data_IF_930956515839
#
_entry.id   IF_930956515839
#
_cell.length_a   1.000
_cell.length_b   1.000
_cell.length_c   1.000
_cell.angle_alpha   90.00
_cell.angle_beta   90.00
_cell.angle_gamma   90.00
#
_symmetry.space_group_name_H-M   'P 1'
#
loop_
_entity.id
_entity.type
_entity.pdbx_description
1 polymer ?
#
# COMPACT_ATOMS: atom_id res chain seq x y z
N UNK A 1 2.90 23.76 14.55
CA UNK A 1 2.34 23.38 13.22
C UNK A 1 1.01 24.24 12.25
N UNK A 2 1.39 24.32 11.13
CA UNK A 2 0.24 24.76 10.28
C UNK A 2 -0.39 23.43 9.71
N UNK A 3 -1.85 23.60 9.83
CA UNK A 3 -2.39 22.60 9.35
C UNK A 3 -3.53 22.21 8.60
N UNK A 4 -3.58 22.17 7.69
CA UNK A 4 -4.55 21.69 6.30
C UNK A 4 -5.14 20.75 6.24
N UNK A 5 -6.55 20.84 5.95
CA UNK A 5 -7.86 19.76 5.69
C UNK A 5 -8.18 20.04 4.37
N UNK A 6 -8.03 18.55 4.70
CA UNK A 6 -8.86 18.10 2.79
C UNK A 6 -10.07 16.63 2.95
N UNK A 7 -10.22 16.99 2.27
CA UNK A 7 -11.51 16.08 2.18
C UNK A 7 -11.07 14.62 0.72
N UNK A 8 -11.04 13.61 1.42
CA UNK A 8 -10.73 12.24 0.61
C UNK A 8 -11.42 11.26 0.50
N UNK A 9 -11.51 10.01 -0.25
CA UNK A 9 -12.28 8.66 -0.20
C UNK A 9 -13.78 8.73 -0.48
N UNK A 10 -14.12 8.58 0.23
CA UNK A 10 -15.79 8.52 0.51
C UNK A 10 -16.49 9.80 0.95
N UNK A 11 -15.91 10.44 1.37
CA UNK A 11 -16.40 11.82 1.68
C UNK A 11 -16.29 13.00 0.80
N UNK A 12 -15.02 12.38 0.09
CA UNK A 12 -14.83 13.61 -0.84
C UNK A 12 -15.51 12.98 -2.08
N UNK A 13 -16.53 11.47 -2.48
CA UNK A 13 -16.90 11.66 -3.55
C UNK A 13 -18.83 11.64 -3.28
N UNK A 14 -18.97 11.99 -1.54
CA UNK A 14 -19.85 12.13 -1.48
C UNK A 14 -20.26 13.60 -1.77
N UNK A 15 -19.74 14.69 -1.24
CA UNK A 15 -19.61 16.01 -1.86
C UNK A 15 -18.72 16.49 -3.00
N UNK A 16 -18.22 15.93 -3.77
CA UNK A 16 -17.75 16.21 -5.18
C UNK A 16 -17.50 15.05 -6.20
N UNK A 17 -18.72 14.09 -6.22
CA UNK A 17 -18.17 13.08 -7.25
C UNK A 17 -16.80 12.16 -7.77
N UNK A 18 -15.70 12.75 -6.86
CA UNK A 18 -14.48 12.30 -6.56
C UNK A 18 -13.80 11.94 -5.45
N UNK A 19 -13.15 10.83 -6.09
CA UNK A 19 -12.23 10.86 -3.88
C UNK A 19 -11.04 11.42 -3.67
N UNK A 20 -10.57 12.21 -5.01
CA UNK A 20 -9.34 13.57 -4.51
C UNK A 20 -9.40 14.36 -5.49
N UNK A 21 -9.75 15.74 -4.74
CA UNK A 21 -9.98 16.92 -5.78
C UNK A 21 -8.59 16.97 -5.66
N UNK A 22 -8.25 17.54 -7.23
CA UNK A 22 -6.65 18.37 -7.24
C UNK A 22 -6.50 19.19 -5.90
N UNK A 23 -6.99 20.32 -5.84
CA UNK A 23 -6.88 21.01 -4.96
C UNK A 23 -6.13 20.47 -3.49
N UNK A 24 -6.69 19.18 -2.82
CA UNK A 24 -6.43 18.73 -2.05
C UNK A 24 -5.11 18.22 -2.06
N UNK A 25 -5.04 17.29 -3.70
CA UNK A 25 -3.95 16.59 -4.00
C UNK A 25 -2.22 17.97 -3.86
N UNK A 26 -2.98 19.03 -4.91
CA UNK A 26 -1.57 19.68 -5.01
C UNK A 26 -1.27 20.25 -3.33
N UNK A 27 -2.01 20.68 -2.57
CA UNK A 27 -2.20 20.78 -1.31
C UNK A 27 -0.88 19.66 -0.56
N UNK A 28 -1.42 18.64 -0.04
CA UNK A 28 -0.47 17.51 -0.16
C UNK A 28 0.78 17.71 -0.83
N UNK A 29 0.99 17.42 -2.00
CA UNK A 29 2.20 17.74 -2.62
C UNK A 29 3.33 18.91 -2.28
N UNK A 30 2.15 20.23 -1.29
CA UNK A 30 3.00 20.87 -1.34
C UNK A 30 3.78 20.87 0.16
N UNK A 31 2.93 20.54 1.16
CA UNK A 31 3.19 19.80 2.55
C UNK A 31 4.30 19.21 3.27
N UNK A 32 4.55 19.46 4.28
CA UNK A 32 6.17 18.92 4.26
C UNK A 32 5.96 17.09 4.79
N UNK A 33 4.60 16.69 5.64
CA UNK A 33 4.01 15.25 5.36
C UNK A 33 2.05 15.62 5.39
N UNK A 34 1.65 14.24 5.40
CA UNK A 34 0.12 14.31 5.24
C UNK A 34 -0.11 13.14 6.37
N UNK A 35 -1.12 13.61 6.97
CA UNK A 35 -1.92 12.48 7.60
C UNK A 35 -2.87 12.54 7.51
N UNK A 36 -3.24 10.72 7.08
CA UNK A 36 -3.97 9.99 6.33
C UNK A 36 -4.97 9.46 7.03
N UNK A 37 -6.46 9.45 6.69
CA UNK A 37 -7.59 8.59 7.69
C UNK A 37 -7.48 7.27 6.62
N UNK A 38 -8.80 7.19 7.33
CA UNK A 38 -9.70 6.07 6.47
C UNK A 38 -10.39 6.60 5.52
N UNK A 39 -10.39 6.11 4.09
CA UNK A 39 -10.92 6.42 3.31
C UNK A 39 -12.49 5.69 2.76
N UNK A 40 -12.48 4.42 3.20
CA UNK A 40 -13.41 3.66 2.75
C UNK A 40 -14.50 3.31 3.55
N UNK A 41 -15.23 2.55 3.60
CA UNK A 41 -16.97 2.14 4.45
C UNK A 41 -18.19 1.30 3.95
N UNK A 42 -18.86 0.85 4.68
CA UNK A 42 -19.40 0.09 3.89
C UNK A 42 -20.92 0.35 2.86
N UNK A 43 -20.82 1.95 3.14
CA UNK A 43 -21.66 2.55 2.09
C UNK A 43 -21.45 2.78 0.38
N UNK A 44 -19.62 2.74 0.65
CA UNK A 44 -19.45 2.63 -0.62
C UNK A 44 -18.73 1.30 -1.33
N UNK A 45 -18.69 0.21 -0.01
CA UNK A 45 -18.77 -1.23 -0.78
C UNK A 45 -19.34 -2.24 -1.54
N UNK A 46 -19.53 -1.09 -2.88
CA UNK A 46 -20.58 -2.15 -3.68
C UNK A 46 -19.74 -2.46 -5.19
N UNK A 47 -19.68 -3.55 -5.36
CA UNK A 47 -19.10 -4.60 -6.27
C UNK A 47 -18.87 -3.56 -7.62
N UNK A 48 -19.79 -3.01 -8.15
CA UNK A 48 -19.49 -2.25 -9.76
C UNK A 48 -19.48 -1.11 -9.52
N UNK A 49 -19.71 -0.46 -8.72
CA UNK A 49 -18.51 0.68 -8.59
C UNK A 49 -17.65 1.21 -9.19
N UNK A 50 -17.25 2.07 -10.43
CA UNK A 50 -16.82 2.33 -10.93
C UNK A 50 -15.93 3.83 -10.30
N UNK A 51 -16.05 4.36 -8.83
CA UNK A 51 -15.13 5.06 -8.78
C UNK A 51 -15.19 4.15 -6.62
N UNK A 52 -14.31 4.44 -6.48
CA UNK A 52 -14.00 3.91 -5.04
C UNK A 52 -13.41 4.80 -4.39
N UNK A 53 -13.55 4.89 -3.10
CA UNK A 53 -12.68 5.63 -2.24
C UNK A 53 -11.39 5.75 -1.90
N UNK A 54 -10.39 3.91 -2.18
CA UNK A 54 -8.97 3.57 -2.27
C UNK A 54 -8.54 4.11 -3.57
N UNK A 55 -9.19 4.71 -4.41
CA UNK A 55 -8.02 5.52 -5.78
C UNK A 55 -8.13 6.37 -5.07
N UNK A 56 -8.21 7.08 -4.00
CA UNK A 56 -7.76 8.37 -3.75
C UNK A 56 -6.46 8.19 -2.80
N UNK A 57 -6.32 7.44 -2.17
CA UNK A 57 -4.67 6.91 -1.79
C UNK A 57 -3.88 6.24 -2.86
N UNK A 58 -4.39 6.05 -4.24
CA UNK A 58 -3.41 5.32 -5.30
C UNK A 58 -3.55 6.37 -5.83
N UNK A 59 -3.93 7.53 -5.98
CA UNK A 59 -4.00 8.56 -6.78
C UNK A 59 -2.38 9.46 -5.96
N UNK A 60 -2.94 9.93 -4.62
CA UNK A 60 -1.80 10.43 -3.87
C UNK A 60 -0.63 9.46 -3.98
N UNK A 61 -0.09 8.03 -3.26
CA UNK A 61 0.74 7.64 -3.51
C UNK A 61 1.35 7.63 -4.71
N UNK A 62 0.88 8.00 -5.62
CA UNK A 62 1.45 7.56 -7.48
C UNK A 62 1.90 9.72 -7.26
N UNK A 63 1.24 10.34 -6.96
CA UNK A 63 1.78 11.48 -7.33
C UNK A 63 2.57 12.25 -6.42
N UNK A 64 2.55 11.64 -4.96
CA UNK A 64 3.75 11.57 -4.54
C UNK A 64 5.08 11.23 -4.74
N UNK A 65 4.99 10.17 -5.26
CA UNK A 65 6.16 9.11 -5.64
C UNK A 65 6.53 8.64 -4.19
N UNK A 66 5.22 8.45 -3.35
CA UNK A 66 6.08 7.73 -2.31
C UNK A 66 5.80 6.21 -2.47
N UNK A 67 7.41 5.01 -2.47
CA UNK A 67 7.19 4.03 -2.88
C UNK A 67 7.53 3.06 -1.48
N UNK A 68 7.70 3.23 -0.56
CA UNK A 68 8.24 2.81 1.16
C UNK A 68 7.09 2.31 1.52
N UNK A 69 6.39 1.50 1.48
CA UNK A 69 5.26 1.44 3.09
C UNK A 69 6.42 0.97 3.83
N UNK A 70 6.13 1.19 5.25
CA UNK A 70 6.90 0.88 6.59
C UNK A 70 5.88 0.67 7.60
N UNK A 71 5.89 -1.14 7.89
CA UNK A 71 5.21 -1.31 8.88
C UNK A 71 6.20 -1.77 10.00
N UNK A 72 5.52 -1.02 11.27
CA UNK A 72 6.61 -1.72 12.45
C UNK A 72 5.69 -2.84 12.73
N UNK A 73 6.06 -4.18 13.60
CA UNK A 73 5.19 -4.64 14.15
C UNK A 73 5.70 -5.17 15.45
N UNK A 74 5.40 -4.49 16.46
CA UNK A 74 5.85 -4.92 18.00
C UNK A 74 4.54 -5.40 18.74
N UNK A 75 5.05 -6.20 19.54
CA UNK A 75 3.96 -6.90 20.86
C UNK A 75 4.98 -6.18 22.06
N UNK A 76 3.26 -5.68 22.61
CA UNK A 76 3.43 -4.89 23.56
C UNK A 76 3.13 -5.66 24.85
N UNK A 77 3.78 -5.87 26.19
CA UNK A 77 3.24 -6.98 27.43
C UNK A 77 1.81 -7.06 27.19
N UNK A 78 1.25 -5.76 27.47
CA UNK A 78 -0.20 -5.21 28.10
C UNK A 78 -1.19 -5.72 26.99
N UNK A 79 -0.86 -5.83 25.66
CA UNK A 79 -1.89 -6.43 24.33
C UNK A 79 -1.28 -7.72 24.55
N UNK A 80 -0.41 -8.49 24.84
CA UNK A 80 -0.22 -9.95 24.55
C UNK A 80 -1.47 -11.02 24.80
N UNK A 81 -2.39 -10.56 25.33
CA UNK A 81 -3.55 -11.29 26.18
C UNK A 81 -4.75 -11.39 24.84
N UNK A 82 -4.86 -10.24 24.19
CA UNK A 82 -5.62 -9.91 23.19
C UNK A 82 -5.43 -10.45 21.77
N UNK A 83 -4.03 -11.34 21.66
CA UNK A 83 -3.56 -12.23 20.60
C UNK A 83 -4.19 -13.47 20.51
N UNK A 84 -4.37 -13.97 19.13
CA UNK A 84 -4.92 -15.21 18.99
C UNK A 84 -4.05 -16.68 19.26
N UNK A 85 -2.36 -15.62 19.45
CA UNK A 85 -1.22 -16.48 19.23
C UNK A 85 -0.59 -16.94 20.91
N UNK A 86 -0.08 -18.02 20.79
CA UNK A 86 0.29 -18.49 22.22
C UNK A 86 1.52 -17.82 22.77
N UNK A 87 1.47 -16.99 24.23
CA UNK A 87 2.82 -16.29 24.71
C UNK A 87 4.12 -16.39 24.02
N UNK A 88 4.22 -17.82 24.13
CA UNK A 88 5.64 -17.78 23.25
C UNK A 88 6.26 -17.67 21.91
N UNK A 89 5.02 -17.40 21.57
CA UNK A 89 5.31 -16.87 19.52
C UNK A 89 5.38 -15.22 19.44
N UNK A 90 4.62 -14.87 21.00
CA UNK A 90 4.42 -13.27 20.75
C UNK A 90 6.11 -12.48 21.48
N UNK A 91 6.89 -13.32 22.41
CA UNK A 91 7.59 -13.25 23.07
C UNK A 91 9.08 -12.74 22.22
N UNK A 92 9.38 -11.33 22.17
CA UNK A 92 10.63 -10.63 21.58
C UNK A 92 9.96 -10.49 20.21
N UNK A 93 9.08 -10.36 19.41
CA UNK A 93 8.77 -10.15 18.62
C UNK A 93 8.97 -8.38 18.69
N UNK A 94 9.78 -8.21 17.42
CA UNK A 94 10.05 -7.12 16.93
C UNK A 94 10.52 -6.82 15.78
N UNK A 95 9.66 -6.33 14.55
CA UNK A 95 9.78 -6.98 13.30
C UNK A 95 9.74 -5.73 12.43
N UNK A 96 10.07 -4.93 11.09
CA UNK A 96 9.36 -4.33 10.40
C UNK A 96 9.12 -4.70 8.69
N UNK A 97 7.88 -4.45 8.08
CA UNK A 97 7.56 -5.23 7.08
C UNK A 97 7.83 -4.04 6.16
N UNK A 98 8.88 -4.07 5.08
CA UNK A 98 9.10 -3.16 4.00
C UNK A 98 8.55 -3.36 2.71
N UNK A 99 7.63 -2.75 2.43
CA UNK A 99 6.82 -2.98 0.97
C UNK A 99 6.57 -2.17 -0.31
N UNK A 100 7.07 -2.22 -1.15
CA UNK A 100 7.23 -1.47 -2.28
C UNK A 100 5.38 -1.66 -2.76
N UNK A 101 5.30 0.13 -3.15
CA UNK A 101 3.79 0.22 -3.22
C UNK A 101 3.41 0.71 -4.48
N UNK A 102 4.06 1.42 -5.35
CA UNK A 102 4.04 1.52 -6.62
C UNK A 102 4.12 0.57 -7.74
N UNK A 103 4.85 -0.46 -7.70
CA UNK A 103 4.97 -1.64 -8.65
C UNK A 103 4.12 -2.20 -8.52
N UNK A 104 4.07 -3.46 -8.96
CA UNK A 104 3.45 -4.98 -9.37
C UNK A 104 1.57 -4.36 -9.52
N UNK A 105 1.34 -5.57 -9.08
CA UNK A 105 -0.41 -5.63 -9.39
C UNK A 105 -1.09 -4.61 -9.50
N UNK A 106 -0.79 -3.65 -8.59
CA UNK A 106 -2.12 -2.33 -8.39
C UNK A 106 -1.73 -1.49 -9.73
N UNK A 107 -0.49 -1.65 -9.97
CA UNK A 107 -0.28 0.11 -10.60
C UNK A 107 -0.23 -0.54 -12.63
N UNK A 108 0.22 -2.14 -12.67
CA UNK A 108 0.96 -2.52 -14.06
C UNK A 108 -0.54 -2.79 -15.00
N UNK A 109 -0.43 -2.77 -16.19
CA UNK A 109 -1.04 -2.75 -17.01
C UNK A 109 -0.51 -3.99 -18.36
N UNK A 110 -1.78 -5.10 -18.70
CA UNK A 110 -3.04 -4.67 -18.62
C UNK A 110 -3.66 -5.16 -17.38
N UNK A 111 -4.73 -4.60 -17.16
CA UNK A 111 -5.71 -4.62 -15.98
C UNK A 111 -7.20 -4.36 -16.00
N UNK A 112 -8.21 -5.74 -15.92
CA UNK A 112 -9.02 -5.63 -16.05
C UNK A 112 -9.97 -7.08 -16.29
N UNK A 113 -11.67 -6.87 -16.81
CA UNK A 113 -12.15 -7.93 -16.78
C UNK A 113 -12.96 -7.47 -18.51
N UNK A 114 -12.94 -8.82 -18.74
CA UNK A 114 -13.45 -9.13 -20.31
C UNK A 114 -14.56 -9.96 -20.39
N UNK A 115 -15.33 -9.47 -21.24
CA UNK A 115 -16.85 -10.68 -21.50
C UNK A 115 -15.81 -11.64 -22.82
N UNK A 116 -16.10 -12.78 -22.78
CA UNK A 116 -15.95 -13.92 -24.05
C UNK A 116 -16.79 -14.91 -24.17
N UNK A 117 -16.86 -15.53 -25.44
CA UNK A 117 -17.60 -16.59 -25.58
C UNK A 117 -17.93 -17.53 -24.55
N UNK A 118 -16.90 -17.73 -23.80
CA UNK A 118 -16.42 -18.83 -22.82
C UNK A 118 -16.79 -18.26 -21.14
N UNK A 119 -17.50 -16.91 -21.47
CA UNK A 119 -17.48 -16.30 -20.06
C UNK A 119 -16.78 -15.42 -19.55
N UNK A 120 -16.89 -14.69 -18.96
CA UNK A 120 -15.76 -13.99 -18.42
C UNK A 120 -14.28 -14.16 -18.00
N UNK A 121 -13.59 -13.02 -18.59
CA UNK A 121 -11.93 -13.28 -18.53
C UNK A 121 -11.57 -12.11 -17.43
N UNK A 122 -10.51 -12.01 -16.45
CA UNK A 122 -9.58 -11.42 -15.83
C UNK A 122 -8.36 -11.70 -15.82
N UNK A 123 -7.40 -10.20 -15.69
CA UNK A 123 -5.95 -10.31 -15.99
C UNK A 123 -5.81 -9.35 -15.09
N UNK A 124 -4.59 -9.36 -14.50
CA UNK A 124 -3.91 -8.77 -13.62
C UNK A 124 -2.03 -8.64 -13.60
N UNK A 125 -1.58 -7.62 -14.05
CA UNK A 125 -0.36 -7.96 -14.35
C UNK A 125 0.22 -7.48 -13.17
N UNK A 126 1.08 -8.31 -13.03
CA UNK A 126 2.78 -7.91 -12.09
C UNK A 126 3.79 -7.53 -12.78
N UNK A 127 4.20 -6.70 -12.69
CA UNK A 127 5.40 -6.09 -13.43
C UNK A 127 6.27 -5.08 -12.60
N UNK A 128 7.34 -5.53 -11.84
CA UNK A 128 8.81 -4.69 -11.53
C UNK A 128 9.66 -4.71 -12.70
N UNK A 129 10.44 -3.55 -12.38
CA UNK A 129 11.82 -2.57 -13.04
C UNK A 129 13.37 -3.23 -11.60
N UNK A 130 14.36 -3.32 -11.86
CA UNK A 130 15.65 -3.59 -11.28
C UNK A 130 15.52 -1.33 -10.56
N UNK A 131 14.77 -0.87 -11.08
CA UNK A 131 15.23 0.73 -10.25
C UNK A 131 13.89 0.71 -8.80
N UNK A 132 12.72 -0.37 -9.34
CA UNK A 132 12.04 -0.37 -8.54
C UNK A 132 12.33 -0.80 -6.82
N UNK A 133 13.13 -2.59 -7.54
CA UNK A 133 13.53 -3.57 -6.99
C UNK A 133 14.61 -2.53 -5.71
N UNK A 134 15.52 -2.13 -6.28
CA UNK A 134 16.83 -1.49 -6.20
C UNK A 134 16.27 -0.46 -4.56
N UNK A 135 15.20 0.44 -5.22
CA UNK A 135 15.08 1.35 -4.26
C UNK A 135 14.52 1.09 -3.06
N UNK A 136 13.89 0.09 -2.48
CA UNK A 136 12.97 -0.76 -1.63
C UNK A 136 14.05 -1.31 -1.13
N UNK A 137 14.78 -1.99 -2.01
CA UNK A 137 16.36 -2.79 -1.05
C UNK A 137 16.86 -1.85 -0.27
N UNK A 138 17.23 -0.91 -0.87
CA UNK A 138 18.26 0.14 0.06
C UNK A 138 17.25 0.94 1.51
N UNK A 139 16.28 1.03 0.85
CA UNK A 139 15.37 1.31 2.36
C UNK A 139 15.44 0.16 3.51
N UNK A 140 15.65 -1.37 3.52
CA UNK A 140 15.50 -2.42 4.13
C UNK A 140 16.70 -2.73 4.12
N UNK A 141 17.61 -2.57 3.62
CA UNK A 141 19.23 -2.28 4.29
C UNK A 141 19.53 -1.48 5.44
N UNK A 142 19.10 -0.56 5.05
CA UNK A 142 19.55 1.00 5.86
C UNK A 142 18.35 0.55 7.21
N UNK A 143 17.28 0.09 6.88
CA UNK A 143 16.69 0.27 8.28
C UNK A 143 17.10 -1.40 8.87
N UNK A 144 17.64 -2.69 8.24
CA UNK A 144 18.34 -3.75 8.89
C UNK A 144 19.61 -3.14 9.95
N UNK A 145 20.60 -2.39 9.17
CA UNK A 145 21.17 -1.65 9.91
C UNK A 145 21.27 -0.87 11.02
N UNK A 146 20.27 0.12 11.20
CA UNK A 146 19.35 0.51 12.25
C UNK A 146 19.07 -0.30 13.49
N UNK A 147 18.88 -1.83 12.91
CA UNK A 147 18.06 -2.74 14.17
C UNK A 147 19.40 -3.59 14.38
N UNK A 148 18.93 -4.96 13.99
CA UNK A 148 19.44 -6.33 14.64
C UNK A 148 20.67 -6.91 12.96
N UNK A 149 20.76 -6.18 12.08
CA UNK A 149 21.36 -6.71 11.09
C UNK A 149 20.35 -7.70 9.78
N UNK A 150 19.45 -7.88 10.38
CA UNK A 150 18.81 -9.21 9.58
C UNK A 150 17.56 -8.72 8.63
N UNK A 151 17.28 -9.05 7.72
CA UNK A 151 17.08 -9.06 6.57
C UNK A 151 16.50 -9.93 5.63
N UNK A 152 15.02 -10.63 4.95
CA UNK A 152 14.16 -11.73 4.66
C UNK A 152 13.93 -10.81 3.44
N UNK A 153 14.03 -10.90 2.29
CA UNK A 153 13.06 -11.21 1.02
C UNK A 153 12.16 -12.50 1.07
N UNK A 154 11.00 -12.00 1.09
CA UNK A 154 9.69 -12.81 0.75
C UNK A 154 9.33 -12.47 -0.61
N UNK A 155 9.65 -13.34 -1.23
CA UNK A 155 9.02 -14.16 -2.67
C UNK A 155 8.35 -15.50 -3.40
N UNK A 156 8.34 -15.34 -4.60
CA UNK A 156 8.19 -17.05 -4.96
C UNK A 156 8.99 -16.93 -6.66
N UNK A 157 10.11 -17.10 -5.98
CA UNK A 157 11.13 -16.94 -7.48
C UNK A 157 10.92 -18.46 -7.91
N UNK A 158 10.44 -19.72 -7.39
CA UNK A 158 10.74 -20.71 -7.99
C UNK A 158 9.31 -21.10 -9.20
N UNK A 159 8.41 -19.94 -9.49
CA UNK A 159 7.95 -19.70 -10.38
C UNK A 159 7.66 -18.47 -11.08
N UNK A 160 8.05 -17.51 -10.26
CA UNK A 160 7.67 -15.71 -11.16
C UNK A 160 8.62 -15.17 -11.09
N UNK A 161 8.98 -14.79 -12.41
CA UNK A 161 9.96 -14.12 -12.79
C UNK A 161 9.82 -13.08 -12.21
N UNK A 162 9.11 -12.05 -11.89
CA UNK A 162 9.17 -10.64 -11.22
C UNK A 162 10.49 -11.34 -9.69
N UNK A 163 9.64 -12.50 -9.13
CA UNK A 163 10.20 -12.38 -7.50
C UNK A 163 12.12 -13.37 -7.81
N UNK A 164 12.16 -13.68 -9.15
CA UNK A 164 13.59 -14.07 -9.36
C UNK A 164 14.25 -12.51 -9.99
N UNK A 165 13.67 -11.40 -10.29
CA UNK A 165 14.30 -9.98 -10.11
C UNK A 165 14.63 -9.72 -9.04
N UNK A 166 13.62 -9.93 -7.75
CA UNK A 166 13.87 -9.45 -6.37
C UNK A 166 15.35 -10.45 -5.67
#
# INVERSE_FOLDING_TARGET
>A
FRVEHGDVGGVSIDKHGTPLLPSVRDSAASADAVLFGGVGGPKWDTPDASVRPEDALLQLRSHLGVFANIRPVKVYPWLADSSALKPSVLEGVDLVVVRELTGGLYYAQPKGRTETPQGWSAVDTMRYSEAEVERILRVGFRLAQSRQGKLASVDKANVLECSRLW
#
